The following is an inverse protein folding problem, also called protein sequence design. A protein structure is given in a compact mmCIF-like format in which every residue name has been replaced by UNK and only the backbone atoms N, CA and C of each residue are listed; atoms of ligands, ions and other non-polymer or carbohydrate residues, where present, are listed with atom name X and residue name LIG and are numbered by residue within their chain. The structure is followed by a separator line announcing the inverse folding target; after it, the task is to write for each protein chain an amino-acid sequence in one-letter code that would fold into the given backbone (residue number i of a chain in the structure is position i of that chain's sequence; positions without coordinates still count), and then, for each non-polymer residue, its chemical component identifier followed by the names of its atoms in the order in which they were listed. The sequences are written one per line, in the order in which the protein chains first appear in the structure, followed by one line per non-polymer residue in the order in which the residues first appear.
data_IF_831434431151
#
_entry.id   IF_831434431151
#
_cell.length_a   1.000
_cell.length_b   1.000
_cell.length_c   1.000
_cell.angle_alpha   90.00
_cell.angle_beta   90.00
_cell.angle_gamma   90.00
#
_symmetry.space_group_name_H-M   'P 1'
#
loop_
_entity.id
_entity.type
_entity.pdbx_description
1 polymer ?
#
# COMPACT_ATOMS: atom_id res chain seq x y z
N UNK A 1 -5.09 -6.06 -10.97
CA UNK A 1 -4.79 -4.62 -9.88
C UNK A 1 -3.64 -4.24 -10.29
N UNK A 2 -3.40 -2.81 -10.53
CA UNK A 2 -1.93 -2.78 -9.98
C UNK A 2 -1.45 -2.02 -8.89
N UNK A 3 -0.83 -2.28 -8.02
CA UNK A 3 -0.75 -0.98 -7.11
C UNK A 3 -0.22 0.31 -7.17
N UNK A 4 -1.04 1.56 -6.71
CA UNK A 4 -0.59 2.55 -7.19
C UNK A 4 -0.64 3.47 -5.96
N UNK A 5 -0.03 4.66 -6.17
CA UNK A 5 0.29 5.63 -4.74
C UNK A 5 -1.24 5.94 -4.42
N UNK A 6 -1.33 5.81 -3.29
CA UNK A 6 -2.89 6.38 -2.64
C UNK A 6 -3.62 5.08 -2.94
N UNK A 7 -3.20 3.54 -3.53
CA UNK A 7 -4.05 2.15 -2.80
C UNK A 7 -3.58 2.27 -1.42
N UNK A 8 -5.04 1.79 -0.73
CA UNK A 8 -4.97 0.96 0.54
C UNK A 8 -4.79 -0.51 0.50
N UNK A 9 -4.11 -0.64 1.27
CA UNK A 9 -3.05 -1.80 0.99
C UNK A 9 -3.13 -2.57 3.00
N UNK A 10 -3.23 -3.75 2.83
CA UNK A 10 -2.94 -4.47 4.46
C UNK A 10 -1.63 -4.95 4.51
N UNK A 11 -0.96 -4.35 5.74
CA UNK A 11 0.46 -5.08 5.81
C UNK A 11 0.51 -5.09 7.32
N UNK A 12 0.75 -6.90 7.77
CA UNK A 12 0.74 -7.15 9.30
C UNK A 12 -0.39 -7.13 9.62
N UNK A 13 -1.64 -7.06 9.17
CA UNK A 13 -2.56 -6.98 9.86
C UNK A 13 -3.14 -5.93 9.94
N UNK A 14 -2.56 -4.55 9.45
CA UNK A 14 -2.90 -3.27 9.55
C UNK A 14 -3.61 -2.48 7.77
N UNK A 15 -4.20 -1.79 7.67
CA UNK A 15 -4.46 -1.01 7.35
C UNK A 15 -3.67 0.07 6.70
N UNK A 16 -2.78 0.12 5.81
CA UNK A 16 -2.41 1.85 5.17
C UNK A 16 -2.35 1.93 3.90
N UNK A 17 -1.79 3.08 3.60
CA UNK A 17 -1.67 3.62 2.34
C UNK A 17 -0.59 3.64 1.39
N UNK A 18 -0.38 3.54 0.53
CA UNK A 18 1.07 3.76 -0.71
C UNK A 18 1.04 4.91 -0.86
N UNK A 19 2.36 5.71 0.18
CA UNK A 19 2.60 6.95 0.06
C UNK A 19 3.36 7.14 -1.36
N UNK A 20 4.47 6.25 -1.33
CA UNK A 20 5.21 6.62 -2.67
C UNK A 20 5.96 5.04 -3.39
N UNK A 21 6.25 5.20 -4.89
CA UNK A 21 6.60 3.69 -5.33
C UNK A 21 7.83 3.79 -5.33
N UNK A 22 8.56 2.54 -5.79
CA UNK A 22 10.37 2.77 -6.06
C UNK A 22 9.85 1.83 -7.39
N UNK A 23 11.06 2.12 -8.26
CA UNK A 23 11.37 1.15 -9.60
C UNK A 23 12.25 0.17 -9.03
N UNK A 24 12.84 -0.30 -7.86
CA UNK A 24 13.18 -1.37 -7.37
C UNK A 24 12.37 -2.49 -6.42
N UNK A 25 10.75 -2.09 -6.55
CA UNK A 25 9.78 -3.02 -6.36
C UNK A 25 9.48 -2.47 -4.59
N UNK A 26 10.32 -1.91 -3.63
CA UNK A 26 9.80 -0.85 -2.92
C UNK A 26 8.72 -0.19 -2.80
N UNK A 27 8.05 0.00 -2.00
CA UNK A 27 7.59 1.22 -1.69
C UNK A 27 6.87 2.11 -0.15
N UNK A 28 7.25 2.98 -0.15
CA UNK A 28 6.62 3.53 1.63
C UNK A 28 4.86 3.31 1.46
N UNK A 29 4.27 3.23 3.01
CA UNK A 29 3.22 3.00 2.96
C UNK A 29 3.22 3.58 4.67
N UNK A 30 2.28 4.38 4.54
CA UNK A 30 1.61 5.51 5.55
C UNK A 30 0.35 5.29 6.38
N UNK A 31 0.47 5.10 7.69
CA UNK A 31 -0.69 5.41 8.58
C UNK A 31 -0.64 6.49 9.78
N UNK A 32 -1.80 6.97 9.44
CA UNK A 32 -1.82 8.50 10.23
C UNK A 32 -0.03 9.19 9.88
N UNK A 33 0.52 9.03 11.32
CA UNK A 33 2.19 9.70 11.56
C UNK A 33 3.71 8.36 11.33
N UNK A 34 3.00 7.41 11.08
CA UNK A 34 3.87 6.24 10.78
C UNK A 34 4.32 6.34 9.27
N UNK A 35 5.27 6.28 8.90
CA UNK A 35 5.98 5.75 7.59
C UNK A 35 6.88 4.30 7.80
N UNK A 36 6.49 3.42 6.78
CA UNK A 36 7.36 2.36 6.68
C UNK A 36 7.57 1.70 5.38
N UNK A 37 9.14 1.59 4.97
CA UNK A 37 9.72 0.88 3.57
C UNK A 37 8.72 -0.53 3.66
N UNK A 38 8.69 -0.90 2.51
CA UNK A 38 8.25 -2.15 2.87
C UNK A 38 8.34 -2.68 0.98
N UNK A 39 8.55 -3.75 0.85
CA UNK A 39 8.35 -4.40 -0.68
C UNK A 39 6.78 -4.43 -1.09
N UNK A 40 6.45 -4.54 -2.26
CA UNK A 40 4.96 -4.49 -2.93
C UNK A 40 4.56 -5.73 -2.85
N UNK A 41 5.58 -6.97 -3.00
CA UNK A 41 5.21 -8.79 -2.33
C UNK A 41 4.62 -8.55 -1.14
N UNK A 42 4.88 -7.82 -0.38
CA UNK A 42 4.69 -8.01 1.08
C UNK A 42 3.13 -7.23 1.27
N UNK A 43 2.66 -6.43 0.46
CA UNK A 43 0.98 -5.89 0.60
C UNK A 43 0.14 -6.62 -0.48
N UNK A 44 -1.22 -6.64 0.83
CA UNK A 44 -1.91 -7.38 0.19
C UNK A 44 -2.93 -6.52 -0.41
N UNK A 45 -3.09 -5.88 -1.76
CA UNK A 45 -4.25 -4.90 -2.19
C UNK A 45 -5.68 -5.20 -1.00
N UNK A 46 -6.17 -3.95 -0.84
CA UNK A 46 -7.55 -3.94 0.02
C UNK A 46 -8.53 -3.45 -1.65
N UNK A 47 -8.96 -3.95 -2.18
CA UNK A 47 -9.68 -3.88 -3.26
C UNK A 47 -10.88 -3.06 -2.52
N UNK A 48 -10.42 -1.87 -3.14
CA UNK A 48 -12.00 -0.16 -3.28
C UNK A 48 -12.85 -0.77 -4.24
N UNK A 49 -13.32 -1.82 -4.67
CA UNK A 49 -14.64 -1.64 -5.61
C UNK A 49 -15.69 -1.88 -5.00
N UNK A 50 -16.10 -0.56 -4.27
CA UNK A 50 -17.35 -0.49 -4.48
C UNK A 50 -17.42 0.36 -5.57
N UNK A 51 -17.93 -0.24 -6.71
CA UNK A 51 -18.20 0.59 -7.79
C UNK A 51 -19.55 0.01 -8.39
N UNK A 52 -20.71 0.13 -7.57
CA UNK A 52 -22.36 -0.35 -8.28
C UNK A 52 -22.49 0.43 -8.98
#
# INVERSE_FOLDING_TARGET
MALVRGSKVKFDSEIYVIFWIYNNGYCEIKKDHDIKLVTLSDLTPLDNTNIK
#
